data_IF_495712869024
#
_entry.id   IF_495712869024
#
_cell.length_a   1.000
_cell.length_b   1.000
_cell.length_c   1.000
_cell.angle_alpha   90.00
_cell.angle_beta   90.00
_cell.angle_gamma   90.00
#
_symmetry.space_group_name_H-M   'P 1'
#
loop_
_entity.id
_entity.type
_entity.pdbx_description
1 polymer ?
#
# COMPACT_ATOMS: atom_id res chain seq x y z
N UNK A 1 -5.18 -13.00 -17.97
CA UNK A 1 -6.05 -12.99 -17.00
C UNK A 1 -5.55 -12.16 -15.54
N UNK A 2 -6.11 -11.72 -14.67
CA UNK A 2 -5.76 -11.45 -13.71
C UNK A 2 -6.43 -12.48 -12.59
N UNK A 3 -5.68 -13.53 -12.65
CA UNK A 3 -5.68 -14.35 -11.78
C UNK A 3 -5.73 -14.49 -10.14
N UNK A 4 -5.32 -13.08 -9.50
CA UNK A 4 -5.92 -13.14 -8.05
C UNK A 4 -6.91 -14.10 -7.70
N UNK A 5 -6.70 -14.90 -6.81
CA UNK A 5 -7.99 -15.04 -5.78
C UNK A 5 -8.69 -13.98 -5.04
N UNK A 6 -9.91 -13.72 -4.86
CA UNK A 6 -10.84 -12.82 -4.22
C UNK A 6 -10.40 -12.68 -2.23
N UNK A 7 -9.83 -13.64 -2.07
CA UNK A 7 -9.18 -13.32 -0.68
C UNK A 7 -7.58 -12.60 -0.86
N UNK A 8 -6.86 -12.99 -1.86
CA UNK A 8 -5.62 -11.56 -2.24
C UNK A 8 -6.00 -10.43 -2.30
N UNK A 9 -7.01 -10.15 -3.36
CA UNK A 9 -7.53 -9.02 -3.64
C UNK A 9 -8.26 -7.84 -2.34
N UNK A 10 -9.05 -9.11 -1.66
CA UNK A 10 -9.43 -8.41 -0.73
C UNK A 10 -8.17 -7.97 0.34
N UNK A 11 -7.43 -8.67 0.51
CA UNK A 11 -6.08 -8.54 1.72
C UNK A 11 -5.51 -6.95 0.66
N UNK A 12 -4.90 -7.21 -0.35
CA UNK A 12 -4.78 -5.86 -1.07
C UNK A 12 -5.65 -4.47 -0.84
N UNK A 13 -6.61 -4.32 -1.08
CA UNK A 13 -7.54 -3.87 -0.96
C UNK A 13 -7.40 -3.21 0.91
N UNK A 14 -7.05 -4.24 1.67
CA UNK A 14 -7.38 -3.98 2.85
C UNK A 14 -5.92 -2.53 3.18
N UNK A 15 -4.80 -3.67 2.65
CA UNK A 15 -3.21 -2.95 2.98
C UNK A 15 -3.73 -1.04 2.48
N UNK A 16 -4.16 -1.19 0.86
CA UNK A 16 -3.92 0.00 0.66
C UNK A 16 -4.85 1.24 1.52
N UNK A 17 -6.24 0.72 2.16
CA UNK A 17 -6.77 1.25 2.69
C UNK A 17 -5.89 1.73 4.45
N UNK A 18 -5.10 0.78 4.76
CA UNK A 18 -4.03 0.95 6.29
C UNK A 18 -3.47 2.30 5.50
N UNK A 19 -2.95 1.73 4.43
CA UNK A 19 -1.48 2.71 4.66
C UNK A 19 -2.40 4.26 3.77
N UNK A 20 -3.54 4.39 3.36
CA UNK A 20 -3.92 5.92 3.81
C UNK A 20 -4.48 5.97 4.67
N UNK A 21 -4.93 5.62 5.93
CA UNK A 21 -5.32 6.41 7.06
C UNK A 21 -3.70 6.23 7.92
N UNK A 22 -2.69 5.68 7.93
CA UNK A 22 -1.33 6.40 8.03
C UNK A 22 -0.60 7.65 7.24
N UNK A 23 -1.09 8.21 6.10
CA UNK A 23 -0.81 9.02 5.40
C UNK A 23 -2.04 10.15 5.75
N UNK A 24 -2.74 10.13 5.67
CA UNK A 24 -4.19 11.03 5.98
C UNK A 24 -5.10 10.42 7.10
N UNK A 25 -5.54 11.42 8.09
CA UNK A 25 -5.95 11.58 9.44
C UNK A 25 -7.54 11.28 9.09
N UNK A 26 -8.24 12.21 7.84
CA UNK A 26 -9.65 11.83 7.81
C UNK A 26 -9.88 10.54 7.19
N UNK A 27 -9.17 9.70 7.16
CA UNK A 27 -9.37 8.56 6.43
C UNK A 27 -9.09 7.35 7.99
N UNK A 28 -10.06 6.42 8.19
CA UNK A 28 -10.02 5.88 9.44
C UNK A 28 -11.20 4.59 9.41
N UNK A 29 -10.84 3.55 10.42
CA UNK A 29 -12.09 2.69 10.90
C UNK A 29 -13.28 3.36 11.05
N UNK A 30 -14.51 2.62 11.14
CA UNK A 30 -14.73 1.26 11.00
C UNK A 30 -14.96 1.13 9.44
N UNK A 31 -14.05 0.06 9.27
CA UNK A 31 -13.69 -0.14 7.43
C UNK A 31 -14.66 -1.21 7.12
N UNK A 32 -15.75 -1.44 6.11
CA UNK A 32 -16.64 -1.91 5.36
C UNK A 32 -16.11 -2.38 4.51
N UNK A 33 -16.37 -3.72 4.45
CA UNK A 33 -15.96 -4.90 3.29
C UNK A 33 -16.95 -5.77 2.89
N UNK A 34 -17.33 -6.12 1.15
CA UNK A 34 -18.29 -6.84 0.54
C UNK A 34 -17.35 -7.55 -0.39
N UNK A 35 -17.20 -9.14 -0.44
CA UNK A 35 -17.18 -9.76 -1.30
C UNK A 35 -18.25 -9.89 -2.42
N UNK A 36 -18.28 -9.95 -3.44
CA UNK A 36 -19.27 -10.13 -4.78
C UNK A 36 -18.76 -11.10 -6.07
N UNK A 37 -19.23 -12.09 -5.61
CA UNK A 37 -18.78 -13.20 -6.77
C UNK A 37 -20.02 -13.00 -7.98
N UNK A 38 -19.31 -12.60 -9.65
CA UNK A 38 -19.99 -12.47 -10.42
C UNK A 38 -20.95 -13.58 -10.88
N UNK A 39 -22.16 -12.67 -10.96
CA UNK A 39 -23.41 -13.54 -11.31
C UNK A 39 -24.17 -14.07 -10.39
N UNK A 40 -23.97 -14.02 -8.98
CA UNK A 40 -24.40 -14.72 -7.53
C UNK A 40 -25.81 -14.25 -7.43
N UNK A 41 -25.72 -13.01 -7.46
CA UNK A 41 -26.82 -12.06 -7.26
C UNK A 41 -26.80 -11.99 -5.66
N UNK A 42 -26.08 -12.19 -4.74
CA UNK A 42 -25.73 -12.28 -3.62
C UNK A 42 -24.26 -12.13 -2.80
N UNK A 43 -24.57 -11.51 -1.32
CA UNK A 43 -23.56 -11.13 -0.88
C UNK A 43 -23.25 -12.20 0.07
N UNK A 44 -22.75 -13.03 -0.03
CA UNK A 44 -22.25 -14.19 0.94
C UNK A 44 -20.94 -13.25 1.64
N UNK A 45 -19.69 -12.79 2.08
CA UNK A 45 -18.57 -12.71 2.56
C UNK A 45 -19.26 -10.70 2.34
N UNK A 46 -19.13 -10.51 4.26
CA UNK A 46 -19.01 -9.16 4.16
C UNK A 46 -18.26 -9.06 5.75
N UNK A 47 -17.42 -8.08 5.82
CA UNK A 47 -16.70 -7.80 6.95
C UNK A 47 -17.13 -6.32 7.25
N UNK A 48 -17.07 -5.76 9.01
CA UNK A 48 -16.76 -4.55 9.34
C UNK A 48 -15.84 -4.75 9.96
N UNK A 49 -14.89 -3.97 10.15
CA UNK A 49 -13.38 -4.22 11.31
C UNK A 49 -13.18 -3.05 11.59
N UNK A 50 -13.49 -2.77 13.05
CA UNK A 50 -13.43 -1.56 14.00
C UNK A 50 -12.59 -1.55 14.17
N UNK A 51 -12.04 -0.23 14.62
CA UNK A 51 -10.21 0.37 15.21
C UNK A 51 -9.94 -1.32 15.97
N UNK A 52 -10.66 -1.50 16.93
CA UNK A 52 -10.01 -2.48 18.21
C UNK A 52 -10.20 -3.83 17.43
N UNK A 53 -10.24 -3.90 16.18
CA UNK A 53 -9.94 -5.46 15.48
C UNK A 53 -8.92 -6.47 15.77
N UNK A 54 -8.61 -7.16 16.53
CA UNK A 54 -7.57 -7.73 16.29
C UNK A 54 -6.76 -8.04 14.54
N UNK A 55 -7.74 -8.33 13.86
CA UNK A 55 -7.41 -8.69 12.41
C UNK A 55 -6.42 -7.63 11.41
N UNK A 56 -6.85 -6.25 11.58
CA UNK A 56 -6.19 -5.15 11.58
C UNK A 56 -4.65 -4.83 12.41
N UNK A 57 -4.97 -4.84 13.32
CA UNK A 57 -3.47 -4.74 14.39
C UNK A 57 -2.19 -6.31 13.82
N UNK A 58 -3.05 -7.44 13.11
CA UNK A 58 -2.08 -8.00 13.40
C UNK A 58 -1.91 -7.86 11.89
N UNK A 59 -3.01 -7.01 10.89
CA UNK A 59 -1.95 -7.04 9.35
C UNK A 59 -0.97 -5.90 9.19
N UNK A 60 -1.17 -4.89 10.35
CA UNK A 60 -0.33 -3.54 10.01
C UNK A 60 0.59 -3.95 10.68
N UNK A 61 0.93 -4.48 11.91
CA UNK A 61 2.05 -5.32 12.16
C UNK A 61 3.16 -6.29 11.47
N UNK A 62 2.09 -6.54 10.18
CA UNK A 62 3.14 -7.93 9.69
C UNK A 62 3.46 -7.25 8.43
N UNK A 63 2.61 -6.02 7.87
CA UNK A 63 2.94 -5.24 6.91
C UNK A 63 4.06 -4.49 7.00
N UNK A 64 4.62 -3.46 8.00
CA UNK A 64 5.21 -2.52 8.53
C UNK A 64 7.05 -3.43 8.74
N UNK A 65 6.60 -4.68 9.56
CA UNK A 65 7.88 -5.47 9.21
C UNK A 65 8.06 -5.89 8.66
N UNK A 66 7.18 -6.35 7.43
CA UNK A 66 7.58 -6.95 6.25
C UNK A 66 8.77 -5.58 4.93
N UNK A 67 7.74 -4.56 5.22
CA UNK A 67 8.12 -3.21 4.12
C UNK A 67 9.34 -3.05 4.99
N UNK A 68 9.83 -2.57 6.48
CA UNK A 68 11.14 -2.74 6.92
C UNK A 68 12.41 -3.54 6.78
N UNK A 69 11.95 -4.68 6.71
CA UNK A 69 12.88 -5.78 5.88
C UNK A 69 12.76 -5.52 4.67
N UNK A 70 12.25 -5.33 3.48
CA UNK A 70 12.22 -5.06 2.48
C UNK A 70 13.14 -3.82 2.30
N UNK A 71 12.93 -2.71 2.97
CA UNK A 71 13.95 -1.80 2.52
C UNK A 71 15.20 -1.68 2.93
N UNK A 72 15.49 -2.82 4.21
CA UNK A 72 16.52 -3.16 4.63
C UNK A 72 17.59 -3.61 3.63
N UNK A 73 16.70 -4.31 2.84
CA UNK A 73 17.37 -5.25 2.05
C UNK A 73 18.02 -4.44 0.71
N UNK A 74 17.20 -3.40 0.07
CA UNK A 74 17.48 -2.34 -0.77
C UNK A 74 18.83 -2.34 -1.08
N UNK A 75 19.22 -2.66 -2.29
CA UNK A 75 20.32 -1.82 -2.40
C UNK A 75 20.64 -0.74 -2.34
N UNK A 76 21.73 0.13 -1.70
CA UNK A 76 22.21 1.68 -1.88
C UNK A 76 22.62 1.93 -3.25
N UNK A 77 22.00 3.44 -2.78
CA UNK A 77 21.59 4.25 -4.00
C UNK A 77 23.12 4.57 -4.59
N UNK A 78 23.27 4.48 -5.87
CA UNK A 78 24.58 5.07 -6.48
C UNK A 78 24.53 6.80 -6.72
N UNK A 79 25.42 7.17 -5.47
CA UNK A 79 24.86 8.97 -5.59
C UNK A 79 26.09 9.22 -6.88
N UNK A 80 25.68 10.29 -7.33
CA UNK A 80 26.88 11.09 -8.97
C UNK A 80 26.72 10.29 -9.71
N UNK A 81 25.95 9.50 -10.32
CA UNK A 81 25.80 9.27 -11.49
C UNK A 81 25.01 10.24 -12.84
N UNK A 82 25.72 11.71 -12.62
CA UNK A 82 25.26 12.30 -13.01
C UNK A 82 26.61 12.70 -14.21
N UNK A 83 26.37 12.79 -15.62
CA UNK A 83 27.69 13.89 -16.19
C UNK A 83 26.77 15.39 -16.10
N UNK A 84 27.60 15.89 -15.51
CA UNK A 84 27.70 17.22 -15.12
C UNK A 84 27.97 17.87 -16.65
N UNK A 85 27.50 18.04 -17.78
CA UNK A 85 27.58 18.34 -19.34
C UNK A 85 27.41 20.14 -18.62
N UNK A 86 29.12 20.43 -18.96
CA UNK A 86 29.61 21.55 -18.73
C UNK A 86 28.23 22.61 -18.47
N UNK A 87 28.71 23.61 -17.20
CA UNK A 87 27.60 24.87 -16.67
C UNK A 87 27.84 25.65 -18.05
N UNK A 88 26.56 26.38 -18.36
CA UNK A 88 26.53 27.29 -19.24
C UNK A 88 27.39 28.09 -19.31
N UNK A 89 28.48 28.93 -20.43
CA UNK A 89 28.98 29.71 -20.36
C UNK A 89 28.07 31.36 -20.37
N UNK A 90 27.79 31.65 -18.87
CA UNK A 90 27.61 32.88 -18.65
C UNK A 90 28.28 34.44 -19.29
N UNK A 91 29.38 33.65 -20.46
CA UNK A 91 30.00 35.08 -20.44
C UNK A 91 28.97 36.01 -21.02
N UNK A 92 28.76 37.38 -20.22
CA UNK A 92 28.01 38.47 -20.44
C UNK A 92 28.81 39.93 -21.30
N UNK A 93 28.38 39.44 -22.92
CA UNK A 93 29.18 41.02 -23.55
C UNK A 93 28.14 42.25 -23.35
#
# INVERSE_FOLDING_TARGET
>A
TYESSLDAIAKCALLSIDSTMRSNISVGPPINMVLYAADSFEIRHRVQLPSSDPYLAKIRKYWESTLRAATQNMPDLEWNRVSIDAEPDFSIE
#
